data_IF_571828908405
#
_entry.id   IF_571828908405
#
_cell.length_a   1.000
_cell.length_b   1.000
_cell.length_c   1.000
_cell.angle_alpha   90.00
_cell.angle_beta   90.00
_cell.angle_gamma   90.00
#
_symmetry.space_group_name_H-M   'P 1'
#
loop_
_entity.id
_entity.type
_entity.pdbx_description
1 polymer ?
2 polymer ?
3 non-polymer ?
4 water ?
#
# COMPACT_ATOMS: atom_id res chain seq x y z
N UNK A 1 -15.47 27.25 -2.06
CA UNK A 1 -15.51 27.28 -3.51
C UNK A 1 -14.24 27.83 -4.14
N UNK A 2 -14.37 28.40 -5.34
CA UNK A 2 -13.24 28.91 -6.10
C UNK A 2 -12.49 30.03 -5.41
N UNK A 3 -13.16 31.15 -5.18
CA UNK A 3 -12.67 32.20 -4.29
C UNK A 3 -13.71 32.60 -3.26
N UNK A 4 -14.88 31.97 -3.28
CA UNK A 4 -15.83 32.07 -2.20
C UNK A 4 -15.38 31.17 -1.04
N UNK A 5 -15.89 31.47 0.15
CA UNK A 5 -15.66 30.65 1.33
C UNK A 5 -16.88 29.76 1.52
N UNK A 6 -16.65 28.47 1.65
CA UNK A 6 -17.71 27.50 1.91
C UNK A 6 -17.65 27.09 3.38
N UNK A 7 -18.78 27.18 4.06
CA UNK A 7 -18.88 26.76 5.45
C UNK A 7 -19.84 25.58 5.55
N UNK A 8 -19.38 24.51 6.16
CA UNK A 8 -20.16 23.28 6.29
C UNK A 8 -20.10 22.85 7.75
N UNK A 9 -21.07 22.01 8.12
CA UNK A 9 -21.08 21.39 9.43
C UNK A 9 -20.38 20.04 9.26
N UNK A 10 -19.18 19.92 9.81
CA UNK A 10 -18.31 18.78 9.56
C UNK A 10 -17.90 18.10 10.86
N UNK A 11 -17.74 16.79 10.80
CA UNK A 11 -17.34 15.99 11.94
C UNK A 11 -15.84 15.75 11.91
N UNK A 12 -15.12 16.06 12.99
CA UNK A 12 -13.69 15.73 13.04
C UNK A 12 -13.47 14.24 12.83
N UNK A 13 -12.39 13.91 12.11
CA UNK A 13 -12.15 12.53 11.73
C UNK A 13 -11.84 11.60 12.90
N UNK A 14 -11.41 12.16 14.03
CA UNK A 14 -11.15 11.40 15.24
C UNK A 14 -12.12 11.83 16.33
N UNK A 15 -12.30 10.95 17.32
CA UNK A 15 -13.13 11.26 18.45
C UNK A 15 -14.60 11.18 18.14
N UNK A 16 -15.42 11.57 19.10
CA UNK A 16 -16.87 11.37 18.97
C UNK A 16 -17.47 12.31 17.95
N UNK A 17 -18.63 11.91 17.43
CA UNK A 17 -19.29 12.61 16.35
C UNK A 17 -19.97 13.84 16.93
N UNK A 18 -19.19 14.92 17.05
CA UNK A 18 -19.73 16.23 17.40
C UNK A 18 -19.36 17.18 16.26
N UNK A 19 -20.25 17.35 15.28
CA UNK A 19 -19.95 18.24 14.15
C UNK A 19 -19.85 19.70 14.56
N UNK A 20 -19.08 20.45 13.78
CA UNK A 20 -18.86 21.87 14.03
C UNK A 20 -18.64 22.56 12.69
N UNK A 21 -18.86 23.87 12.67
CA UNK A 21 -18.66 24.64 11.46
C UNK A 21 -17.20 24.59 11.03
N UNK A 22 -16.98 24.33 9.75
CA UNK A 22 -15.65 24.33 9.14
C UNK A 22 -15.74 25.12 7.83
N UNK A 23 -14.78 26.01 7.61
CA UNK A 23 -14.74 26.83 6.41
C UNK A 23 -13.52 26.50 5.56
N UNK A 24 -13.69 26.51 4.25
CA UNK A 24 -12.59 26.26 3.32
C UNK A 24 -12.77 27.07 2.05
N UNK A 25 -11.67 27.25 1.32
CA UNK A 25 -11.62 28.11 0.14
C UNK A 25 -10.74 27.44 -0.91
N UNK A 26 -10.65 28.07 -2.09
CA UNK A 26 -9.65 27.74 -3.11
C UNK A 26 -9.83 26.35 -3.70
N UNK A 27 -11.08 25.89 -3.83
CA UNK A 27 -11.30 24.54 -4.34
C UNK A 27 -10.87 24.44 -5.80
N UNK A 28 -10.17 23.35 -6.11
CA UNK A 28 -9.75 23.05 -7.47
C UNK A 28 -9.91 21.55 -7.69
N UNK A 29 -10.48 21.17 -8.84
CA UNK A 29 -10.64 19.76 -9.15
C UNK A 29 -9.28 19.17 -9.49
N UNK A 30 -8.95 18.05 -8.87
CA UNK A 30 -7.72 17.33 -9.17
C UNK A 30 -8.01 16.14 -10.09
N UNK A 31 -9.02 15.35 -9.75
CA UNK A 31 -9.40 14.20 -10.55
C UNK A 31 -10.69 13.55 -10.07
N UNK A 35 -14.11 6.41 -8.15
CA UNK A 35 -15.30 6.73 -8.95
C UNK A 35 -15.88 8.07 -8.53
N UNK A 36 -15.27 8.71 -7.54
CA UNK A 36 -15.70 10.01 -7.06
C UNK A 36 -15.00 11.15 -7.75
N UNK A 37 -15.04 12.31 -7.11
CA UNK A 37 -14.30 13.50 -7.53
C UNK A 37 -13.40 13.91 -6.38
N UNK A 38 -12.21 14.39 -6.71
CA UNK A 38 -11.21 14.77 -5.72
C UNK A 38 -10.84 16.23 -5.93
N UNK A 39 -10.90 17.02 -4.87
CA UNK A 39 -10.55 18.43 -4.90
C UNK A 39 -9.37 18.71 -3.99
N UNK A 40 -8.67 19.81 -4.27
CA UNK A 40 -7.77 20.41 -3.31
C UNK A 40 -8.42 21.67 -2.76
N UNK A 41 -8.26 21.92 -1.47
CA UNK A 41 -8.82 23.14 -0.87
C UNK A 41 -7.88 23.64 0.23
N UNK A 42 -8.22 24.81 0.77
CA UNK A 42 -7.48 25.41 1.87
C UNK A 42 -8.42 25.68 3.03
N UNK A 43 -8.06 25.20 4.22
CA UNK A 43 -8.86 25.47 5.40
C UNK A 43 -8.67 26.92 5.84
N UNK A 44 -9.79 27.63 6.03
CA UNK A 44 -9.73 29.07 6.30
C UNK A 44 -9.06 29.35 7.64
N UNK A 45 -9.38 28.57 8.67
CA UNK A 45 -8.89 28.87 10.01
C UNK A 45 -7.38 28.80 10.08
N UNK A 46 -6.79 27.79 9.43
CA UNK A 46 -5.36 27.53 9.56
C UNK A 46 -4.57 27.77 8.28
N UNK A 47 -5.23 27.85 7.12
CA UNK A 47 -4.52 27.99 5.86
C UNK A 47 -3.92 26.70 5.34
N UNK A 48 -4.14 25.58 6.02
CA UNK A 48 -3.53 24.31 5.63
C UNK A 48 -4.26 23.72 4.43
N UNK A 49 -3.50 23.11 3.53
CA UNK A 49 -4.07 22.51 2.34
C UNK A 49 -4.66 21.15 2.66
N UNK A 50 -5.80 20.85 2.05
CA UNK A 50 -6.46 19.57 2.23
C UNK A 50 -6.90 19.03 0.88
N UNK A 51 -7.12 17.73 0.84
CA UNK A 51 -7.78 17.06 -0.26
C UNK A 51 -9.18 16.69 0.18
N UNK A 52 -10.15 16.87 -0.70
CA UNK A 52 -11.54 16.56 -0.40
C UNK A 52 -12.00 15.53 -1.42
N UNK A 53 -12.31 14.32 -0.94
CA UNK A 53 -12.84 13.27 -1.79
C UNK A 53 -14.36 13.25 -1.62
N UNK A 54 -15.08 13.43 -2.72
CA UNK A 54 -16.53 13.55 -2.71
C UNK A 54 -17.13 12.37 -3.47
N UNK A 55 -17.94 11.55 -2.79
CA UNK A 55 -18.55 10.37 -3.40
C UNK A 55 -20.02 10.30 -3.01
N UNK A 56 -20.84 9.86 -3.96
CA UNK A 56 -22.24 9.58 -3.67
C UNK A 56 -22.36 8.60 -2.51
N UNK A 57 -23.27 8.87 -1.59
CA UNK A 57 -23.45 8.03 -0.41
C UNK A 57 -24.93 7.81 -0.16
N UNK A 58 -25.37 6.56 -0.29
CA UNK A 58 -26.75 6.21 0.04
C UNK A 58 -26.94 6.24 1.56
N UNK A 59 -28.11 6.73 1.99
CA UNK A 59 -28.39 6.89 3.41
C UNK A 59 -28.59 5.57 4.15
N UNK A 60 -28.79 4.47 3.43
CA UNK A 60 -29.16 3.20 4.08
C UNK A 60 -27.98 2.43 4.65
N UNK A 61 -26.75 2.87 4.43
CA UNK A 61 -25.59 2.18 4.99
C UNK A 61 -24.46 3.18 5.18
N UNK A 62 -23.51 2.82 6.04
CA UNK A 62 -22.38 3.68 6.35
C UNK A 62 -21.24 3.43 5.37
N UNK A 63 -20.62 4.52 4.91
CA UNK A 63 -19.53 4.42 3.94
C UNK A 63 -18.39 3.58 4.48
N UNK A 64 -17.99 2.56 3.71
CA UNK A 64 -16.97 1.63 4.17
C UNK A 64 -15.63 2.32 4.39
N UNK A 65 -15.21 3.15 3.43
CA UNK A 65 -13.95 3.87 3.57
C UNK A 65 -13.97 4.79 4.79
N UNK A 66 -15.09 5.49 5.00
CA UNK A 66 -15.19 6.38 6.15
C UNK A 66 -15.05 5.62 7.46
N UNK A 67 -15.72 4.47 7.58
CA UNK A 67 -15.65 3.72 8.83
C UNK A 67 -14.25 3.21 9.11
N UNK A 68 -13.50 2.87 8.05
CA UNK A 68 -12.11 2.47 8.22
C UNK A 68 -11.26 3.66 8.64
N UNK A 69 -11.40 4.79 7.94
CA UNK A 69 -10.57 5.97 8.22
C UNK A 69 -10.75 6.46 9.64
N UNK A 70 -11.98 6.42 10.17
CA UNK A 70 -12.23 6.93 11.52
C UNK A 70 -11.53 6.10 12.59
N UNK A 71 -11.12 4.86 12.29
CA UNK A 71 -10.43 4.04 13.27
C UNK A 71 -8.94 4.35 13.38
N UNK A 72 -8.38 5.09 12.42
CA UNK A 72 -6.94 5.13 12.22
C UNK A 72 -6.34 6.43 12.75
N UNK A 73 -5.21 6.32 13.43
CA UNK A 73 -4.44 7.49 13.85
C UNK A 73 -2.99 7.03 13.89
N UNK A 74 -2.24 7.31 12.82
CA UNK A 74 -0.88 6.82 12.69
C UNK A 74 -0.08 7.79 11.83
N UNK A 75 1.17 8.04 12.23
CA UNK A 75 1.99 9.04 11.56
C UNK A 75 2.29 8.70 10.10
N UNK A 76 2.13 7.44 9.69
CA UNK A 76 2.38 7.03 8.32
C UNK A 76 1.10 6.71 7.56
N UNK A 77 -0.04 7.26 7.98
CA UNK A 77 -1.32 7.10 7.31
C UNK A 77 -1.92 8.49 7.15
N UNK A 78 -2.43 8.80 5.96
CA UNK A 78 -3.03 10.11 5.73
C UNK A 78 -4.16 10.33 6.74
N UNK A 79 -4.22 11.54 7.30
CA UNK A 79 -5.18 11.86 8.34
C UNK A 79 -6.52 12.26 7.74
N UNK A 80 -7.60 11.70 8.28
CA UNK A 80 -8.94 12.21 7.99
C UNK A 80 -9.18 13.38 8.94
N UNK A 81 -9.06 14.60 8.41
CA UNK A 81 -9.28 15.77 9.25
C UNK A 81 -10.75 15.94 9.61
N UNK A 82 -11.63 15.81 8.61
CA UNK A 82 -13.06 16.02 8.80
C UNK A 82 -13.83 15.18 7.78
N UNK A 83 -15.12 15.00 8.03
CA UNK A 83 -16.01 14.56 6.97
C UNK A 83 -17.33 15.30 7.09
N UNK A 84 -18.01 15.45 5.95
CA UNK A 84 -19.28 16.16 5.93
C UNK A 84 -20.08 15.70 4.72
N UNK A 85 -21.35 16.06 4.71
CA UNK A 85 -22.28 15.62 3.68
C UNK A 85 -22.83 16.84 2.94
N UNK A 86 -23.10 16.66 1.64
CA UNK A 86 -23.61 17.70 0.77
C UNK A 86 -24.61 17.08 -0.23
N UNK A 87 -25.17 17.89 -1.12
CA UNK A 87 -26.37 17.49 -1.88
C UNK A 87 -26.18 17.54 -3.40
N UNK A 88 -27.17 16.98 -4.10
CA UNK A 88 -27.19 16.79 -5.56
C UNK A 88 -28.57 16.64 -6.18
N UNK A 90 -28.74 15.62 -7.03
CA UNK A 90 -30.00 15.10 -7.59
C UNK A 90 -31.06 14.96 -6.50
N UNK A 91 -32.33 14.84 -6.88
CA UNK A 91 -33.39 14.63 -5.90
C UNK A 91 -32.95 13.65 -4.80
N UNK A 92 -32.95 14.12 -3.56
CA UNK A 92 -32.51 13.38 -2.38
C UNK A 92 -31.09 12.80 -2.53
N UNK A 93 -30.25 13.30 -3.44
CA UNK A 93 -28.89 12.78 -3.52
C UNK A 93 -28.05 13.38 -2.40
N UNK A 94 -27.19 12.55 -1.81
CA UNK A 94 -26.29 12.99 -0.76
C UNK A 94 -24.87 12.56 -1.11
N UNK A 95 -23.93 13.50 -1.04
CA UNK A 95 -22.51 13.20 -1.19
C UNK A 95 -21.83 13.16 0.18
N UNK A 96 -20.99 12.16 0.38
CA UNK A 96 -20.01 12.18 1.46
C UNK A 96 -18.75 12.87 0.99
N UNK A 97 -18.19 13.74 1.85
CA UNK A 97 -16.97 14.47 1.57
C UNK A 97 -15.93 14.12 2.62
N UNK A 98 -14.82 13.53 2.20
CA UNK A 98 -13.74 13.16 3.10
C UNK A 98 -12.65 14.22 3.00
N UNK A 99 -12.38 14.93 4.09
CA UNK A 99 -11.37 15.99 4.11
C UNK A 99 -10.10 15.37 4.67
N UNK A 100 -9.11 15.19 3.79
CA UNK A 100 -7.87 14.51 4.11
C UNK A 100 -6.71 15.50 4.06
N UNK A 101 -5.64 15.17 4.77
CA UNK A 101 -4.43 15.99 4.67
C UNK A 101 -3.87 15.92 3.25
N UNK A 102 -3.38 17.05 2.77
CA UNK A 102 -2.81 17.16 1.43
C UNK A 102 -1.29 17.12 1.53
N UNK A 103 -0.68 16.20 0.80
CA UNK A 103 0.77 16.03 0.75
C UNK A 103 1.18 16.19 -0.71
N UNK A 104 2.17 17.02 -1.04
CA UNK A 104 2.35 17.42 -2.44
C UNK A 104 2.93 16.36 -3.36
N UNK A 105 3.58 15.32 -2.84
CA UNK A 105 4.27 14.37 -3.70
C UNK A 105 3.88 12.94 -3.33
N UNK A 106 4.25 12.01 -4.21
CA UNK A 106 4.05 10.58 -3.99
C UNK A 106 5.33 9.83 -4.35
N UNK A 107 5.40 8.58 -3.89
CA UNK A 107 6.54 7.74 -4.26
C UNK A 107 6.56 7.52 -5.77
N UNK A 108 5.37 7.37 -6.38
CA UNK A 108 5.30 7.24 -7.83
C UNK A 108 5.99 8.40 -8.54
N UNK A 109 5.64 9.64 -8.15
CA UNK A 109 6.19 10.80 -8.85
C UNK A 109 7.70 10.91 -8.61
N UNK A 110 8.15 10.66 -7.38
CA UNK A 110 9.56 10.82 -7.07
C UNK A 110 10.40 9.75 -7.76
N UNK A 111 9.94 8.50 -7.72
CA UNK A 111 10.67 7.42 -8.39
C UNK A 111 10.72 7.64 -9.90
N UNK A 112 9.63 8.18 -10.47
CA UNK A 112 9.62 8.45 -11.89
C UNK A 112 10.64 9.51 -12.29
N UNK A 113 10.98 10.42 -11.37
CA UNK A 113 12.05 11.37 -11.66
C UNK A 113 13.36 10.64 -11.90
N UNK A 114 13.68 9.65 -11.08
CA UNK A 114 14.93 8.92 -11.23
C UNK A 114 14.93 8.04 -12.48
N UNK A 115 13.77 7.45 -12.81
CA UNK A 115 13.69 6.61 -14.00
C UNK A 115 13.98 7.40 -15.26
N UNK A 116 13.42 8.60 -15.38
CA UNK A 116 13.58 9.40 -16.59
C UNK A 116 14.98 9.93 -16.73
N UNK A 117 15.66 10.12 -15.60
CA UNK A 117 17.07 10.43 -15.57
C UNK A 117 17.93 9.18 -15.71
N UNK A 118 17.30 8.01 -15.90
CA UNK A 118 17.99 6.74 -16.03
C UNK A 118 18.81 6.41 -14.79
N UNK A 119 18.37 6.87 -13.62
CA UNK A 119 19.10 6.74 -12.37
C UNK A 119 18.30 5.95 -11.34
N UNK A 120 18.95 5.61 -10.24
CA UNK A 120 18.31 4.85 -9.18
C UNK A 120 18.19 5.70 -7.92
N UNK A 121 17.05 5.57 -7.26
CA UNK A 121 16.83 6.16 -5.96
C UNK A 121 17.92 5.72 -4.99
N UNK A 122 18.62 6.65 -4.34
CA UNK A 122 19.62 6.24 -3.34
C UNK A 122 18.97 5.37 -2.27
N UNK A 123 19.71 4.34 -1.85
CA UNK A 123 19.10 3.28 -1.07
C UNK A 123 18.62 3.79 0.29
N UNK A 124 19.20 4.87 0.80
CA UNK A 124 18.70 5.43 2.06
C UNK A 124 17.22 5.78 1.94
N UNK A 125 16.79 6.27 0.77
CA UNK A 125 15.38 6.60 0.60
C UNK A 125 14.53 5.35 0.47
N UNK A 126 15.04 4.33 -0.22
CA UNK A 126 14.34 3.06 -0.29
C UNK A 126 14.08 2.52 1.11
N UNK A 127 15.11 2.57 1.96
CA UNK A 127 14.93 2.12 3.35
C UNK A 127 13.88 2.97 4.06
N UNK A 128 13.98 4.28 3.95
CA UNK A 128 13.06 5.17 4.65
C UNK A 128 11.63 4.95 4.19
N UNK A 129 11.41 4.86 2.87
CA UNK A 129 10.05 4.75 2.36
C UNK A 129 9.44 3.40 2.69
N UNK A 130 10.20 2.32 2.46
CA UNK A 130 9.63 1.00 2.68
C UNK A 130 9.38 0.76 4.17
N UNK A 131 10.27 1.26 5.02
CA UNK A 131 10.08 1.09 6.47
C UNK A 131 8.77 1.72 6.92
N UNK A 132 8.52 2.96 6.49
CA UNK A 132 7.29 3.64 6.87
C UNK A 132 6.06 2.95 6.28
N UNK A 133 6.18 2.45 5.06
CA UNK A 133 5.08 1.68 4.47
C UNK A 133 4.78 0.45 5.33
N UNK A 134 5.83 -0.29 5.73
CA UNK A 134 5.60 -1.47 6.54
C UNK A 134 5.00 -1.12 7.90
N UNK A 135 5.38 0.02 8.47
CA UNK A 135 4.75 0.46 9.71
C UNK A 135 3.25 0.69 9.52
N UNK A 136 2.88 1.37 8.43
CA UNK A 136 1.46 1.62 8.18
C UNK A 136 0.69 0.32 7.99
N UNK A 137 1.33 -0.66 7.35
CA UNK A 137 0.67 -1.95 7.13
C UNK A 137 0.51 -2.73 8.43
N UNK A 138 1.55 -2.71 9.29
CA UNK A 138 1.42 -3.35 10.59
C UNK A 138 0.28 -2.74 11.36
N UNK A 139 0.15 -1.41 11.31
CA UNK A 139 -0.90 -0.73 12.04
C UNK A 139 -2.28 -1.13 11.53
N UNK A 140 -2.53 -1.01 10.21
CA UNK A 140 -3.87 -1.31 9.72
C UNK A 140 -4.19 -2.79 9.85
N UNK A 141 -3.18 -3.65 9.66
CA UNK A 141 -3.43 -5.09 9.74
C UNK A 141 -3.82 -5.51 11.16
N UNK A 142 -3.32 -4.80 12.18
CA UNK A 142 -3.67 -5.10 13.56
C UNK A 142 -5.16 -4.92 13.83
N UNK A 143 -5.87 -4.13 13.01
CA UNK A 143 -7.31 -4.01 13.12
C UNK A 143 -8.05 -5.02 12.26
N UNK A 144 -7.33 -5.86 11.52
CA UNK A 144 -7.94 -6.71 10.52
C UNK A 144 -8.20 -6.03 9.18
N UNK A 145 -7.71 -4.80 8.99
CA UNK A 145 -7.97 -4.03 7.79
C UNK A 145 -6.89 -4.30 6.76
N UNK A 146 -7.30 -4.70 5.56
CA UNK A 146 -6.41 -4.90 4.41
C UNK A 146 -6.61 -3.76 3.43
N UNK A 147 -5.50 -3.15 2.98
CA UNK A 147 -5.61 -1.95 2.15
C UNK A 147 -6.06 -2.32 0.74
N UNK A 148 -5.51 -3.39 0.19
CA UNK A 148 -5.90 -3.99 -1.08
C UNK A 148 -5.56 -3.14 -2.30
N UNK A 149 -4.88 -2.01 -2.13
CA UNK A 149 -4.41 -1.25 -3.29
C UNK A 149 -3.05 -0.63 -3.05
N UNK A 150 -2.11 -1.40 -2.47
CA UNK A 150 -0.76 -0.88 -2.24
C UNK A 150 -0.06 -0.72 -3.57
N UNK A 151 0.40 0.50 -3.85
CA UNK A 151 1.14 0.83 -5.06
C UNK A 151 1.82 2.18 -4.85
N UNK A 152 2.82 2.53 -5.67
CA UNK A 152 3.52 3.81 -5.44
C UNK A 152 2.63 5.03 -5.51
N UNK A 153 1.56 4.98 -6.31
CA UNK A 153 0.66 6.13 -6.44
C UNK A 153 -0.08 6.44 -5.14
N UNK A 154 -0.23 5.46 -4.25
CA UNK A 154 -0.96 5.62 -2.99
C UNK A 154 -0.04 5.83 -1.81
N UNK A 155 1.19 6.28 -2.04
CA UNK A 155 2.18 6.51 -0.99
C UNK A 155 2.53 7.99 -1.02
N UNK A 156 1.88 8.78 -0.19
CA UNK A 156 2.18 10.20 -0.11
C UNK A 156 3.57 10.41 0.47
N UNK A 157 4.25 11.45 0.00
CA UNK A 157 5.63 11.69 0.37
C UNK A 157 5.87 13.18 0.54
N UNK A 158 6.40 13.57 1.70
CA UNK A 158 6.87 14.93 1.93
C UNK A 158 8.37 14.93 1.66
N UNK A 159 8.83 15.42 0.52
CA UNK A 159 10.27 15.29 0.19
C UNK A 159 11.19 16.01 1.15
N UNK A 160 10.71 17.04 1.84
CA UNK A 160 11.57 17.80 2.74
C UNK A 160 11.83 17.06 4.06
N UNK A 161 10.82 16.33 4.55
CA UNK A 161 10.94 15.61 5.81
C UNK A 161 11.10 14.11 5.63
N UNK A 162 10.92 13.61 4.41
CA UNK A 162 10.95 12.17 4.10
C UNK A 162 9.81 11.39 4.77
N UNK A 163 8.78 12.08 5.27
CA UNK A 163 7.63 11.39 5.84
C UNK A 163 6.80 10.78 4.72
N UNK A 164 6.46 9.49 4.88
CA UNK A 164 5.58 8.78 3.97
C UNK A 164 4.24 8.53 4.64
N UNK A 165 3.15 8.67 3.88
CA UNK A 165 1.82 8.41 4.40
C UNK A 165 1.04 7.56 3.41
N UNK A 166 0.52 6.44 3.89
CA UNK A 166 -0.38 5.60 3.09
C UNK A 166 -1.73 6.29 2.92
N UNK A 167 -2.28 6.24 1.71
CA UNK A 167 -3.53 6.93 1.41
C UNK A 167 -4.39 6.09 0.46
N UNK A 168 -5.57 6.63 0.13
CA UNK A 168 -6.57 6.02 -0.75
C UNK A 168 -7.06 4.67 -0.22
N UNK A 169 -7.85 4.75 0.85
CA UNK A 169 -8.46 3.55 1.43
C UNK A 169 -9.78 3.16 0.77
N UNK A 170 -9.98 3.55 -0.49
CA UNK A 170 -11.22 3.23 -1.18
C UNK A 170 -11.39 1.75 -1.50
N UNK A 171 -10.29 1.00 -1.55
CA UNK A 171 -10.36 -0.44 -1.77
C UNK A 171 -10.26 -1.26 -0.47
N UNK A 172 -10.02 -0.60 0.66
CA UNK A 172 -9.72 -1.29 1.90
C UNK A 172 -10.96 -2.00 2.45
N UNK A 173 -10.72 -3.07 3.22
CA UNK A 173 -11.82 -3.82 3.79
C UNK A 173 -11.33 -4.57 5.03
N UNK A 174 -12.21 -4.69 6.02
CA UNK A 174 -11.97 -5.62 7.12
C UNK A 174 -12.17 -7.04 6.61
N UNK A 175 -11.09 -7.82 6.60
CA UNK A 175 -11.18 -9.21 6.20
C UNK A 175 -11.57 -10.06 7.40
N UNK A 176 -12.59 -10.89 7.21
CA UNK A 176 -13.06 -11.82 8.24
C UNK A 176 -12.91 -13.23 7.69
N UNK A 177 -12.19 -14.07 8.43
CA UNK A 177 -12.00 -15.46 8.01
C UNK A 177 -13.35 -16.14 7.84
N UNK A 178 -13.55 -16.76 6.68
CA UNK A 178 -14.80 -17.44 6.37
C UNK A 178 -15.76 -16.65 5.51
N UNK A 179 -15.55 -15.34 5.35
CA UNK A 179 -16.41 -14.52 4.50
C UNK A 179 -15.70 -14.20 3.19
N UNK A 180 -16.27 -14.54 2.04
CA UNK A 180 -15.55 -14.34 0.78
C UNK A 180 -15.34 -12.88 0.44
N UNK A 181 -14.27 -12.63 -0.31
CA UNK A 181 -13.93 -11.31 -0.82
C UNK A 181 -13.69 -11.41 -2.32
N UNK A 182 -13.67 -10.26 -3.00
CA UNK A 182 -13.51 -10.23 -4.44
C UNK A 182 -12.04 -10.43 -4.80
N UNK A 183 -11.79 -11.18 -5.87
CA UNK A 183 -10.44 -11.55 -6.26
C UNK A 183 -9.81 -10.54 -7.23
N UNK A 185 -8.98 -7.44 -7.43
CA UNK A 185 -8.73 -6.27 -6.61
C UNK A 185 -7.23 -5.98 -6.78
N UNK A 186 -6.78 -4.82 -6.27
CA UNK A 186 -5.38 -4.38 -6.40
C UNK A 186 -5.06 -3.97 -7.82
N UNK A 187 -4.15 -3.01 -7.99
CA UNK A 187 -3.67 -2.66 -9.33
C UNK A 187 -2.79 -3.78 -9.87
N UNK A 188 -2.93 -4.06 -11.18
CA UNK A 188 -2.43 -5.30 -11.77
C UNK A 188 -0.97 -5.60 -11.44
N UNK A 189 -0.09 -4.61 -11.61
CA UNK A 189 1.34 -4.87 -11.41
C UNK A 189 1.64 -5.34 -9.98
N UNK A 190 0.80 -4.97 -9.02
CA UNK A 190 1.05 -5.23 -7.61
C UNK A 190 0.12 -6.30 -7.04
N UNK A 191 -0.62 -6.99 -7.90
CA UNK A 191 -1.63 -7.94 -7.46
C UNK A 191 -0.99 -9.27 -7.09
N UNK A 192 -1.29 -9.75 -5.89
CA UNK A 192 -0.72 -11.00 -5.39
C UNK A 192 -1.18 -12.19 -6.25
N UNK A 193 -0.34 -13.20 -6.41
CA UNK A 193 -0.68 -14.30 -7.33
C UNK A 193 -1.92 -15.07 -6.94
N UNK A 194 -2.22 -15.20 -5.64
CA UNK A 194 -3.44 -15.91 -5.26
C UNK A 194 -4.69 -15.18 -5.74
N UNK A 195 -4.65 -13.85 -5.80
CA UNK A 195 -5.74 -13.10 -6.41
C UNK A 195 -5.87 -13.40 -7.88
N UNK A 196 -4.75 -13.49 -8.60
CA UNK A 196 -4.78 -13.80 -10.03
C UNK A 196 -5.39 -15.17 -10.25
N UNK A 197 -5.07 -16.14 -9.37
CA UNK A 197 -5.68 -17.46 -9.46
C UNK A 197 -7.16 -17.44 -9.09
N UNK A 198 -7.66 -16.33 -8.56
CA UNK A 198 -9.07 -16.22 -8.24
C UNK A 198 -9.45 -16.61 -6.84
N UNK A 199 -8.53 -16.53 -5.88
CA UNK A 199 -8.87 -16.85 -4.50
C UNK A 199 -9.82 -15.80 -3.93
N UNK A 200 -10.80 -16.28 -3.16
CA UNK A 200 -11.69 -15.39 -2.41
C UNK A 200 -11.47 -15.47 -0.91
N UNK A 201 -10.64 -16.40 -0.45
CA UNK A 201 -10.34 -16.57 0.98
C UNK A 201 -8.94 -16.08 1.32
N UNK A 202 -8.51 -14.99 0.69
CA UNK A 202 -7.17 -14.46 0.93
C UNK A 202 -7.13 -13.65 2.22
N UNK A 203 -5.92 -13.24 2.60
CA UNK A 203 -5.66 -12.55 3.85
C UNK A 203 -4.94 -11.24 3.57
N UNK A 204 -4.57 -10.55 4.66
CA UNK A 204 -3.84 -9.28 4.54
C UNK A 204 -2.46 -9.45 3.94
N UNK A 205 -1.95 -10.69 3.81
CA UNK A 205 -0.64 -10.85 3.20
C UNK A 205 -0.62 -10.45 1.73
N UNK A 206 -1.78 -10.20 1.10
CA UNK A 206 -1.75 -9.66 -0.26
C UNK A 206 -1.09 -8.29 -0.26
N UNK A 207 -1.24 -7.53 0.82
CA UNK A 207 -0.59 -6.23 0.92
C UNK A 207 0.92 -6.36 0.99
N UNK A 208 1.40 -7.45 1.61
CA UNK A 208 2.83 -7.68 1.72
C UNK A 208 3.43 -8.01 0.36
N UNK A 209 2.74 -8.83 -0.43
CA UNK A 209 3.16 -9.03 -1.82
C UNK A 209 3.26 -7.70 -2.55
N UNK A 210 2.22 -6.87 -2.44
CA UNK A 210 2.24 -5.58 -3.13
C UNK A 210 3.42 -4.73 -2.67
N UNK A 211 3.68 -4.72 -1.37
CA UNK A 211 4.82 -3.95 -0.86
C UNK A 211 6.13 -4.50 -1.39
N UNK A 212 6.26 -5.82 -1.49
CA UNK A 212 7.43 -6.41 -2.13
C UNK A 212 7.60 -5.94 -3.57
N UNK A 213 6.49 -5.81 -4.31
CA UNK A 213 6.57 -5.28 -5.66
C UNK A 213 7.04 -3.82 -5.64
N UNK A 214 6.59 -3.04 -4.66
CA UNK A 214 7.04 -1.64 -4.57
C UNK A 214 8.54 -1.59 -4.30
N UNK A 215 9.01 -2.41 -3.36
CA UNK A 215 10.43 -2.44 -3.03
C UNK A 215 11.26 -2.82 -4.25
N UNK A 216 10.84 -3.87 -4.97
CA UNK A 216 11.55 -4.27 -6.17
C UNK A 216 11.58 -3.15 -7.19
N UNK A 217 10.46 -2.44 -7.36
CA UNK A 217 10.39 -1.35 -8.33
C UNK A 217 11.34 -0.23 -7.98
N UNK A 218 11.45 0.11 -6.68
CA UNK A 218 12.37 1.16 -6.26
C UNK A 218 13.82 0.77 -6.51
N UNK A 219 14.15 -0.52 -6.34
CA UNK A 219 15.50 -1.01 -6.60
C UNK A 219 15.79 -1.10 -8.09
N UNK A 220 14.79 -1.44 -8.90
CA UNK A 220 14.98 -1.69 -10.32
C UNK A 220 14.83 -0.45 -11.19
N UNK A 221 14.03 0.52 -10.76
CA UNK A 221 13.69 1.66 -11.59
C UNK A 221 12.48 1.46 -12.49
N UNK A 222 11.82 0.32 -12.39
CA UNK A 222 10.61 0.05 -13.18
C UNK A 222 9.88 -1.11 -12.52
N UNK A 223 8.59 -1.28 -12.81
CA UNK A 223 7.84 -2.37 -12.19
C UNK A 223 8.47 -3.72 -12.49
N UNK A 224 8.48 -4.61 -11.49
CA UNK A 224 9.17 -5.87 -11.69
C UNK A 224 8.29 -6.87 -12.44
N UNK A 225 6.97 -6.74 -12.34
CA UNK A 225 6.03 -7.67 -12.99
C UNK A 225 5.03 -6.87 -13.82
N UNK A 226 5.44 -6.39 -15.00
CA UNK A 226 4.52 -5.61 -15.87
C UNK A 226 3.64 -6.45 -16.78
N UNK A 227 2.56 -6.99 -16.20
CA UNK A 227 1.67 -7.84 -16.97
C UNK A 227 0.71 -7.05 -17.85
N UNK A 228 0.40 -7.64 -19.01
CA UNK A 228 -0.56 -7.05 -19.95
C UNK A 228 -2.01 -7.30 -19.53
N UNK A 229 -2.24 -8.32 -18.71
CA UNK A 229 -3.57 -8.73 -18.30
C UNK A 229 -3.43 -9.55 -17.03
N UNK A 230 -4.56 -10.03 -16.51
CA UNK A 230 -4.49 -10.87 -15.32
C UNK A 230 -3.65 -12.11 -15.53
N UNK A 231 -3.86 -12.81 -16.64
CA UNK A 231 -3.08 -14.01 -16.92
C UNK A 231 -1.63 -13.66 -17.22
N UNK A 232 -1.40 -12.61 -18.01
CA UNK A 232 -0.03 -12.24 -18.35
C UNK A 232 0.71 -11.70 -17.13
N UNK A 233 -0.02 -11.15 -16.17
CA UNK A 233 0.59 -10.78 -14.89
C UNK A 233 1.25 -12.00 -14.25
N UNK A 234 0.52 -13.11 -14.17
CA UNK A 234 1.07 -14.33 -13.58
C UNK A 234 2.23 -14.87 -14.40
N UNK A 235 2.14 -14.78 -15.73
CA UNK A 235 3.24 -15.22 -16.58
C UNK A 235 4.51 -14.42 -16.26
N UNK A 236 4.36 -13.10 -16.08
CA UNK A 236 5.51 -12.27 -15.74
C UNK A 236 6.10 -12.66 -14.39
N UNK A 237 5.25 -12.92 -13.40
CA UNK A 237 5.72 -13.39 -12.11
C UNK A 237 6.49 -14.69 -12.26
N UNK A 238 5.95 -15.62 -13.05
CA UNK A 238 6.56 -16.92 -13.24
C UNK A 238 7.92 -16.80 -13.95
N UNK A 239 8.04 -15.85 -14.88
CA UNK A 239 9.32 -15.67 -15.57
C UNK A 239 10.43 -15.31 -14.60
N UNK A 240 10.10 -14.70 -13.47
CA UNK A 240 11.10 -14.33 -12.47
C UNK A 240 11.25 -15.40 -11.39
N UNK A 241 10.13 -15.81 -10.77
CA UNK A 241 10.16 -16.74 -9.65
C UNK A 241 10.11 -18.20 -10.08
N UNK A 242 9.87 -18.49 -11.35
CA UNK A 242 9.65 -19.84 -11.78
C UNK A 242 8.22 -20.28 -11.53
N UNK A 243 7.85 -21.42 -12.12
CA UNK A 243 6.51 -21.96 -11.92
C UNK A 243 6.30 -22.27 -10.45
N UNK A 244 5.17 -21.86 -9.85
CA UNK A 244 4.86 -22.32 -8.51
C UNK A 244 4.65 -23.82 -8.49
N UNK A 245 5.10 -24.45 -7.41
CA UNK A 245 4.86 -25.87 -7.26
C UNK A 245 3.37 -26.15 -7.09
N UNK A 246 3.01 -27.41 -7.29
CA UNK A 246 1.65 -27.85 -6.99
C UNK A 246 1.27 -27.51 -5.55
N UNK A 247 2.23 -27.61 -4.63
CA UNK A 247 1.95 -27.28 -3.23
C UNK A 247 1.68 -25.79 -3.06
N UNK A 248 2.57 -24.95 -3.61
CA UNK A 248 2.37 -23.50 -3.53
C UNK A 248 1.04 -23.11 -4.15
N UNK A 249 0.68 -23.74 -5.27
CA UNK A 249 -0.59 -23.43 -5.92
C UNK A 249 -1.76 -23.74 -5.00
N UNK A 250 -1.71 -24.92 -4.35
CA UNK A 250 -2.76 -25.29 -3.39
C UNK A 250 -2.85 -24.27 -2.26
N UNK A 251 -1.71 -23.76 -1.80
CA UNK A 251 -1.72 -22.74 -0.76
C UNK A 251 -2.35 -21.43 -1.24
N UNK A 252 -2.30 -21.16 -2.54
CA UNK A 252 -2.87 -19.95 -3.11
C UNK A 252 -4.36 -20.13 -3.41
N UNK A 253 -4.71 -21.25 -4.06
CA UNK A 253 -6.10 -21.55 -4.38
C UNK A 253 -6.20 -23.06 -4.55
N UNK A 254 -7.05 -23.73 -3.77
CA UNK A 254 -7.02 -25.20 -3.76
C UNK A 254 -7.81 -25.84 -4.88
N UNK A 255 -8.13 -25.09 -5.93
CA UNK A 255 -9.04 -25.55 -6.98
C UNK A 255 -8.34 -25.84 -8.30
N UNK A 256 -7.05 -26.15 -8.27
CA UNK A 256 -6.28 -26.39 -9.49
C UNK A 256 -5.63 -27.78 -9.50
N UNK A 257 -6.24 -28.74 -8.80
CA UNK A 257 -5.62 -30.05 -8.63
C UNK A 257 -5.64 -30.88 -9.91
N UNK A 258 -6.54 -30.61 -10.84
CA UNK A 258 -6.60 -31.37 -12.08
C UNK A 258 -5.71 -30.80 -13.18
N UNK A 259 -4.81 -29.88 -12.84
CA UNK A 259 -3.98 -29.21 -13.83
C UNK A 259 -2.51 -29.34 -13.47
N UNK A 260 -1.69 -29.60 -14.49
CA UNK A 260 -0.23 -29.62 -14.38
C UNK A 260 0.32 -28.46 -15.22
N UNK A 261 1.10 -27.60 -14.60
CA UNK A 261 1.54 -26.43 -15.36
C UNK A 261 2.97 -26.61 -15.85
N UNK A 262 3.30 -26.00 -16.99
CA UNK A 262 4.67 -26.09 -17.51
C UNK A 262 5.69 -25.57 -16.50
N UNK A 263 6.84 -26.23 -16.46
CA UNK A 263 7.87 -25.93 -15.46
C UNK A 263 8.84 -24.91 -16.05
N UNK A 264 8.84 -23.71 -15.49
CA UNK A 264 9.77 -22.65 -15.85
C UNK A 264 10.71 -22.44 -14.67
N UNK A 265 12.01 -22.45 -14.94
CA UNK A 265 12.99 -22.23 -13.89
C UNK A 265 13.00 -20.77 -13.46
N UNK A 266 13.23 -20.55 -12.17
CA UNK A 266 13.35 -19.20 -11.65
C UNK A 266 14.61 -18.53 -12.18
N UNK A 267 14.51 -17.23 -12.44
CA UNK A 267 15.70 -16.45 -12.74
C UNK A 267 16.60 -16.40 -11.51
N UNK A 268 17.93 -16.42 -11.69
CA UNK A 268 18.82 -16.19 -10.55
C UNK A 268 18.49 -14.89 -9.84
N UNK A 269 18.16 -15.00 -8.55
CA UNK A 269 17.53 -13.90 -7.84
C UNK A 269 18.45 -12.68 -7.76
N UNK A 270 19.74 -12.91 -7.59
CA UNK A 270 20.67 -11.78 -7.54
C UNK A 270 20.80 -11.09 -8.89
N UNK A 271 20.74 -11.85 -9.99
CA UNK A 271 20.83 -11.27 -11.32
C UNK A 271 19.60 -10.48 -11.72
N UNK A 272 18.51 -10.55 -10.94
CA UNK A 272 17.34 -9.72 -11.19
C UNK A 272 17.68 -8.24 -11.00
N UNK A 273 18.49 -7.93 -9.99
CA UNK A 273 18.78 -6.56 -9.62
C UNK A 273 20.16 -6.14 -10.13
N UNK A 274 20.40 -4.83 -10.08
CA UNK A 274 21.66 -4.27 -10.55
C UNK A 274 22.83 -4.75 -9.70
N UNK A 275 24.05 -4.76 -10.26
CA UNK A 275 25.17 -5.44 -9.58
C UNK A 275 25.41 -5.03 -8.13
N UNK A 276 25.33 -3.74 -7.81
CA UNK A 276 25.69 -3.27 -6.48
C UNK A 276 24.50 -3.17 -5.53
N UNK A 277 23.37 -3.77 -5.88
CA UNK A 277 22.20 -3.75 -5.01
C UNK A 277 22.57 -4.38 -3.67
N UNK A 278 22.27 -3.75 -2.54
CA UNK A 278 22.61 -4.33 -1.24
C UNK A 278 22.02 -5.72 -1.08
N UNK A 279 22.80 -6.68 -0.59
CA UNK A 279 22.27 -8.05 -0.44
C UNK A 279 21.10 -8.15 0.50
N UNK A 280 21.03 -7.30 1.53
CA UNK A 280 19.90 -7.36 2.45
C UNK A 280 18.61 -6.89 1.80
N UNK A 281 18.70 -5.97 0.84
CA UNK A 281 17.51 -5.57 0.08
C UNK A 281 16.98 -6.74 -0.73
N UNK A 282 17.88 -7.48 -1.38
CA UNK A 282 17.49 -8.65 -2.15
C UNK A 282 16.89 -9.72 -1.23
N UNK A 283 17.50 -9.93 -0.07
CA UNK A 283 16.98 -10.91 0.87
C UNK A 283 15.58 -10.53 1.35
N UNK A 284 15.38 -9.25 1.68
CA UNK A 284 14.04 -8.81 2.09
C UNK A 284 13.05 -9.01 0.96
N UNK A 285 13.42 -8.63 -0.27
CA UNK A 285 12.51 -8.78 -1.39
C UNK A 285 12.10 -10.24 -1.57
N UNK A 286 13.04 -11.18 -1.41
CA UNK A 286 12.72 -12.59 -1.59
C UNK A 286 11.76 -13.12 -0.53
N UNK A 287 11.73 -12.50 0.65
CA UNK A 287 10.83 -12.93 1.71
C UNK A 287 9.48 -12.24 1.66
N UNK A 288 9.32 -11.24 0.78
CA UNK A 288 8.03 -10.62 0.52
C UNK A 288 7.35 -11.23 -0.68
N UNK A 289 8.11 -11.52 -1.73
CA UNK A 289 7.58 -12.08 -2.97
C UNK A 289 7.63 -13.61 -2.95
N UNK A 290 6.89 -14.18 -2.00
CA UNK A 290 6.73 -15.62 -1.86
C UNK A 290 5.36 -16.02 -2.39
N UNK A 291 5.33 -17.11 -3.17
CA UNK A 291 4.04 -17.60 -3.67
C UNK A 291 3.11 -17.97 -2.51
N UNK A 292 3.60 -18.79 -1.58
CA UNK A 292 2.77 -19.23 -0.46
C UNK A 292 2.47 -18.04 0.43
N UNK A 293 1.20 -17.64 0.57
CA UNK A 293 0.91 -16.39 1.32
C UNK A 293 1.41 -16.41 2.76
N UNK A 294 1.29 -17.56 3.43
CA UNK A 294 1.74 -17.68 4.82
C UNK A 294 3.26 -17.64 4.95
N UNK A 295 4.00 -17.82 3.85
CA UNK A 295 5.46 -17.77 3.92
C UNK A 295 6.00 -16.34 3.92
N UNK A 296 5.19 -15.35 3.57
CA UNK A 296 5.65 -13.97 3.50
C UNK A 296 5.88 -13.40 4.90
N UNK A 297 6.86 -12.50 5.01
CA UNK A 297 7.03 -11.76 6.26
C UNK A 297 5.76 -10.99 6.61
N UNK A 298 5.51 -10.86 7.90
CA UNK A 298 4.51 -9.89 8.33
C UNK A 298 5.09 -8.49 8.20
N UNK A 299 4.24 -7.47 8.15
CA UNK A 299 4.78 -6.09 8.10
C UNK A 299 5.70 -5.76 9.25
N UNK A 300 5.37 -6.23 10.46
CA UNK A 300 6.21 -5.92 11.61
C UNK A 300 7.55 -6.65 11.51
N UNK A 301 7.54 -7.90 11.04
CA UNK A 301 8.79 -8.60 10.81
C UNK A 301 9.63 -7.90 9.74
N UNK A 302 8.96 -7.36 8.71
CA UNK A 302 9.67 -6.61 7.69
C UNK A 302 10.35 -5.38 8.28
N UNK A 303 9.64 -4.65 9.16
CA UNK A 303 10.26 -3.49 9.83
C UNK A 303 11.53 -3.88 10.55
N UNK A 304 11.55 -5.06 11.17
CA UNK A 304 12.71 -5.53 11.92
C UNK A 304 13.81 -6.11 11.04
N UNK A 305 13.61 -6.18 9.72
CA UNK A 305 14.58 -6.80 8.84
C UNK A 305 15.91 -6.03 8.86
N UNK A 306 16.99 -6.77 8.61
CA UNK A 306 18.34 -6.20 8.62
C UNK A 306 18.49 -5.07 7.61
N UNK A 307 17.71 -5.08 6.53
CA UNK A 307 17.81 -4.02 5.53
C UNK A 307 17.57 -2.63 6.12
N UNK A 308 16.79 -2.54 7.21
CA UNK A 308 16.50 -1.26 7.83
C UNK A 308 17.43 -0.95 9.00
N UNK A 309 18.52 -1.71 9.17
CA UNK A 309 19.43 -1.48 10.28
C UNK A 309 20.00 -0.06 10.25
N UNK A 310 20.28 0.48 9.06
CA UNK A 310 20.82 1.84 8.98
C UNK A 310 19.89 2.85 9.64
N UNK A 311 18.57 2.66 9.51
CA UNK A 311 17.62 3.58 10.12
C UNK A 311 17.68 3.56 11.65
N UNK A 312 18.18 2.49 12.25
CA UNK A 312 18.30 2.40 13.70
C UNK A 312 19.66 2.87 14.22
N UNK A 313 20.54 3.30 13.32
CA UNK A 313 21.83 3.88 13.72
C UNK A 313 21.59 5.22 14.39
N UNK A 314 22.13 5.46 15.59
CA UNK A 314 21.88 6.75 16.26
C UNK A 314 22.42 7.96 15.50
N UNK A 315 23.38 7.77 14.59
CA UNK A 315 23.98 8.88 13.88
C UNK A 315 23.37 9.10 12.49
N UNK A 316 22.29 8.39 12.15
CA UNK A 316 21.72 8.49 10.82
C UNK A 316 21.06 9.85 10.63
N UNK A 317 21.18 10.40 9.43
CA UNK A 317 20.56 11.66 9.06
C UNK A 317 20.08 11.58 7.61
N UNK A 318 19.12 12.42 7.27
CA UNK A 318 18.67 12.52 5.90
C UNK A 318 19.76 13.15 5.03
N UNK A 319 19.76 12.86 3.72
CA UNK A 319 20.70 13.52 2.82
C UNK A 319 20.52 15.03 2.70
N UNK A 320 19.43 15.59 3.21
CA UNK A 320 19.25 17.05 3.20
C UNK A 320 19.72 17.70 4.49
N UNK A 321 20.39 16.96 5.37
CA UNK A 321 20.91 17.53 6.60
C UNK A 321 19.90 17.67 7.72
N UNK A 322 18.71 17.10 7.55
CA UNK A 322 17.69 17.09 8.59
C UNK A 322 17.68 15.75 9.32
N UNK A 323 17.07 15.76 10.49
CA UNK A 323 16.85 14.53 11.24
C UNK A 323 15.88 13.63 10.50
N UNK A 324 16.00 12.32 10.73
CA UNK A 324 15.04 11.39 10.19
C UNK A 324 13.66 11.68 10.79
N UNK A 325 12.58 11.34 10.08
CA UNK A 325 11.25 11.50 10.69
C UNK A 325 11.05 10.53 11.84
N UNK A 326 9.90 10.61 12.49
CA UNK A 326 9.61 9.65 13.56
C UNK A 326 9.65 8.24 13.00
N UNK A 327 10.45 7.39 13.64
CA UNK A 327 10.61 6.01 13.22
C UNK A 327 10.31 4.99 14.32
N UNK A 328 10.26 5.41 15.59
CA UNK A 328 10.26 4.47 16.69
C UNK A 328 9.12 4.70 17.67
N UNK A 329 8.15 5.56 17.35
CA UNK A 329 7.02 5.81 18.25
C UNK A 329 5.95 4.73 18.08
N UNK A 330 6.36 3.49 18.30
CA UNK A 330 5.46 2.36 18.17
C UNK A 330 4.43 2.36 19.29
N UNK A 331 3.21 1.95 18.97
CA UNK A 331 2.13 1.80 19.94
C UNK A 331 1.88 0.32 20.22
N UNK A 332 1.12 0.06 21.29
CA UNK A 332 0.74 -1.31 21.61
C UNK A 332 -0.02 -1.94 20.46
N UNK A 333 -0.94 -1.19 19.86
CA UNK A 333 -1.70 -1.65 18.70
C UNK A 333 -0.76 -2.09 17.58
N UNK A 334 0.19 -1.22 17.22
CA UNK A 334 1.11 -1.51 16.12
C UNK A 334 1.99 -2.72 16.40
N UNK A 335 2.34 -2.95 17.66
CA UNK A 335 3.23 -4.03 18.04
C UNK A 335 2.52 -5.34 18.33
N UNK A 336 1.18 -5.36 18.21
CA UNK A 336 0.39 -6.43 18.82
C UNK A 336 0.65 -7.79 18.19
N UNK A 337 1.07 -7.85 16.92
CA UNK A 337 1.31 -9.16 16.31
C UNK A 337 2.53 -9.85 16.89
N UNK A 338 3.48 -9.10 17.44
CA UNK A 338 4.70 -9.69 17.98
C UNK A 338 5.37 -8.67 18.90
N UNK A 339 4.83 -8.43 20.09
CA UNK A 339 5.33 -7.33 20.95
C UNK A 339 6.82 -7.42 21.26
N UNK A 340 7.39 -8.62 21.47
CA UNK A 340 8.84 -8.67 21.76
C UNK A 340 9.73 -8.10 20.67
N UNK A 341 9.23 -7.95 19.45
CA UNK A 341 10.07 -7.37 18.39
C UNK A 341 10.45 -5.94 18.69
N UNK A 342 9.78 -5.30 19.65
CA UNK A 342 10.16 -3.95 20.07
C UNK A 342 11.61 -3.90 20.54
N UNK A 343 12.16 -5.02 21.01
CA UNK A 343 13.57 -5.06 21.42
C UNK A 343 14.49 -4.74 20.25
N UNK A 344 14.12 -5.17 19.04
CA UNK A 344 14.87 -4.75 17.85
C UNK A 344 14.37 -3.40 17.35
N UNK A 345 13.05 -3.22 17.33
CA UNK A 345 12.45 -2.10 16.62
C UNK A 345 12.76 -0.76 17.30
N UNK A 346 12.83 -0.75 18.63
CA UNK A 346 13.10 0.50 19.34
C UNK A 346 14.53 0.45 19.89
N UNK A 347 15.47 1.15 19.25
CA UNK A 347 16.86 1.11 19.69
C UNK A 347 17.02 1.80 21.04
N UNK A 348 18.10 1.50 21.78
CA UNK A 348 18.26 2.13 23.10
C UNK A 348 18.26 3.64 23.06
N UNK A 349 18.86 4.24 22.02
CA UNK A 349 18.90 5.70 21.94
C UNK A 349 17.53 6.32 21.70
N UNK A 350 16.52 5.52 21.32
CA UNK A 350 15.18 6.02 21.11
C UNK A 350 14.27 5.83 22.32
N UNK A 351 14.76 5.21 23.38
CA UNK A 351 14.01 5.12 24.63
C UNK A 351 14.30 6.34 25.52
N UNK B 1 -14.72 -22.60 -13.55
CA UNK B 1 -14.07 -21.29 -13.75
C UNK B 1 -12.54 -21.40 -13.61
N UNK B 2 -12.01 -22.15 -12.64
CA UNK B 2 -10.58 -22.45 -12.69
C UNK B 2 -10.17 -23.11 -14.00
N UNK B 3 -11.04 -23.96 -14.56
CA UNK B 3 -10.70 -24.69 -15.78
C UNK B 3 -10.38 -23.74 -16.92
N UNK B 4 -11.14 -22.64 -17.03
CA UNK B 4 -10.87 -21.68 -18.09
C UNK B 4 -9.56 -20.93 -17.86
N UNK B 5 -9.30 -20.51 -16.62
CA UNK B 5 -8.08 -19.77 -16.33
C UNK B 5 -6.84 -20.65 -16.51
N UNK B 6 -6.89 -21.88 -15.97
CA UNK B 6 -5.72 -22.74 -16.04
C UNK B 6 -5.35 -23.07 -17.48
N UNK B 7 -6.34 -23.38 -18.31
CA UNK B 7 -6.05 -23.68 -19.71
C UNK B 7 -5.39 -22.51 -20.41
N UNK B 8 -5.85 -21.30 -20.12
CA UNK B 8 -5.20 -20.11 -20.68
C UNK B 8 -3.77 -19.99 -20.18
N UNK B 9 -3.55 -20.22 -18.89
CA UNK B 9 -2.21 -20.07 -18.32
C UNK B 9 -1.25 -21.10 -18.92
N UNK B 10 -1.71 -22.35 -19.07
CA UNK B 10 -0.86 -23.41 -19.62
C UNK B 10 -0.37 -23.04 -21.02
N UNK B 11 -1.27 -22.56 -21.89
CA UNK B 11 -0.81 -22.05 -23.19
C UNK B 11 0.16 -20.89 -23.10
N UNK B 12 -0.07 -19.93 -22.22
CA UNK B 12 0.87 -18.82 -22.21
C UNK B 12 2.25 -19.27 -21.73
N UNK B 13 2.30 -20.24 -20.81
CA UNK B 13 3.60 -20.72 -20.35
C UNK B 13 4.30 -21.59 -21.38
N UNK B 14 3.54 -22.30 -22.23
CA UNK B 14 4.18 -23.07 -23.29
C UNK B 14 4.80 -22.14 -24.34
N UNK B 15 4.27 -20.93 -24.49
CA UNK B 15 4.83 -19.97 -25.44
C UNK B 15 6.15 -19.39 -24.96
N UNK B 16 6.48 -19.52 -23.68
CA UNK B 16 7.75 -19.03 -23.14
C UNK B 16 8.72 -20.15 -22.83
N UNK B 17 8.29 -21.41 -22.91
CA UNK B 17 9.17 -22.54 -22.62
C UNK B 17 9.99 -22.92 -23.85
#
# INVERSE_FOLDING_TARGET
>A
GGSKVTTVVATPGQGPDRPQEVSYTDTKVIGNGSFGVVYQAKLCDSGELVAIKKVLQDKRFKNRELQIMRKLDHCNIVRLRYFFYSSGEKKDEVYLNLVLDYVPETVYRVARHYSRAKQTLPVIYVKLYMYQLFRSLAYIHSFGICHRDIKPQNLLLDPDTAVLKLCDFGSAKQLVRGEPNVSXICSRYYRAPELIFGATDYTSSIDVWSAGCVLAELLLGQPIFPGDSGVDQLVEIIKVLGTPTREQIREMNPNYTEFKFPQIKAHPWTKVFRPRTPPEAIALCSRLLEYTPTARLTPLEACAHSFFDELRDPNVKLPNGRDTPALFNFTTQELSSNPPLATILIPPHAR
>B
EPQKFAEELIHRLEAVQ
#
